data_IF_710233726743
#
_entry.id   IF_710233726743
#
_cell.length_a   1.000
_cell.length_b   1.000
_cell.length_c   1.000
_cell.angle_alpha   90.00
_cell.angle_beta   90.00
_cell.angle_gamma   90.00
#
_symmetry.space_group_name_H-M   'P 1'
#
loop_
_entity.id
_entity.type
_entity.pdbx_description
1 polymer ?
#
# COMPACT_ATOMS: atom_id res chain seq x y z
N UNK A 1 -18.92 -11.17 4.80
CA UNK A 1 -18.35 -10.01 3.85
C UNK A 1 -17.24 -9.24 4.90
N UNK A 2 -16.73 -9.60 6.57
CA UNK A 2 -15.73 -9.19 7.11
C UNK A 2 -14.52 -10.44 6.60
N UNK A 3 -14.29 -11.45 6.33
CA UNK A 3 -13.28 -11.89 5.91
C UNK A 3 -12.87 -11.64 4.75
N UNK A 4 -13.66 -11.16 3.58
CA UNK A 4 -13.24 -10.66 2.05
C UNK A 4 -12.48 -9.46 2.53
N UNK A 5 -13.28 -8.48 3.46
CA UNK A 5 -13.02 -7.17 4.04
C UNK A 5 -11.26 -7.52 4.30
N UNK A 6 -11.28 -8.10 5.29
CA UNK A 6 -9.73 -8.45 5.29
C UNK A 6 -8.71 -8.68 4.42
N UNK A 7 -9.27 -9.72 4.03
CA UNK A 7 -8.05 -10.21 2.50
C UNK A 7 -7.76 -8.81 1.55
N UNK A 8 -8.88 -8.36 1.00
CA UNK A 8 -9.07 -6.94 0.40
C UNK A 8 -8.00 -5.80 0.94
N UNK A 9 -8.06 -5.82 2.34
CA UNK A 9 -7.11 -4.80 3.37
C UNK A 9 -5.92 -5.02 2.99
N UNK A 10 -5.19 -6.19 3.51
CA UNK A 10 -4.12 -6.55 3.08
C UNK A 10 -3.70 -6.92 1.85
N UNK A 11 -4.51 -7.56 1.16
CA UNK A 11 -3.75 -8.30 -0.33
C UNK A 11 -4.02 -7.16 -1.36
N UNK A 12 -5.01 -6.31 -1.33
CA UNK A 12 -5.59 -5.01 -2.26
C UNK A 12 -4.17 -4.36 -2.49
N UNK A 13 -3.96 -3.71 -1.23
CA UNK A 13 -2.55 -3.04 -1.33
C UNK A 13 -1.75 -3.42 -1.40
N UNK A 14 -1.10 -4.70 -1.18
CA UNK A 14 0.06 -4.80 -1.79
C UNK A 14 -0.62 -5.41 -2.90
N UNK A 15 -1.52 -5.98 -3.77
CA UNK A 15 -1.77 -5.82 -5.34
C UNK A 15 -1.23 -4.51 -5.96
N UNK A 16 -2.11 -3.42 -5.30
CA UNK A 16 -2.10 -2.34 -6.03
C UNK A 16 -0.68 -1.99 -5.84
N UNK A 17 0.03 -2.04 -4.65
CA UNK A 17 1.41 -1.35 -4.95
C UNK A 17 2.45 -2.16 -5.60
N UNK A 18 2.32 -3.85 -6.09
CA UNK A 18 3.12 -4.34 -6.79
C UNK A 18 3.10 -3.85 -8.26
N UNK A 19 1.25 -4.01 -8.38
CA UNK A 19 1.08 -3.95 -9.71
C UNK A 19 1.51 -2.84 -10.57
N UNK A 20 1.02 -1.61 -9.87
CA UNK A 20 1.81 -0.07 -10.27
C UNK A 20 3.21 -0.14 -10.46
N UNK A 21 3.80 -0.76 -9.36
CA UNK A 21 5.14 -0.34 -9.77
C UNK A 21 5.60 -1.03 -10.55
N UNK A 22 5.30 -2.41 -10.61
CA UNK A 22 5.84 -2.99 -12.41
C UNK A 22 5.43 -2.41 -12.99
N UNK A 23 4.10 -1.89 -13.56
CA UNK A 23 3.57 -0.93 -14.19
C UNK A 23 4.66 0.27 -14.99
N UNK A 24 4.76 0.41 -14.01
CA UNK A 24 5.54 1.87 -14.16
C UNK A 24 7.20 1.54 -14.65
N UNK A 25 7.72 0.70 -13.68
CA UNK A 25 9.08 -0.01 -14.09
C UNK A 25 8.84 -0.26 -16.14
N UNK A 26 8.02 -1.10 -16.27
CA UNK A 26 8.68 -1.64 -17.91
C UNK A 26 7.47 -0.34 -18.95
N UNK A 27 6.58 0.67 -18.63
CA UNK A 27 6.15 1.39 -19.21
C UNK A 27 6.28 2.97 -19.15
N UNK A 28 6.60 3.47 -17.84
CA UNK A 28 6.30 4.58 -17.18
C UNK A 28 8.00 5.02 -17.61
N UNK A 29 8.84 4.24 -16.15
CA UNK A 29 10.16 4.41 -16.57
C UNK A 29 10.73 4.75 -17.79
N UNK A 30 12.04 6.01 -17.50
CA UNK A 30 12.89 6.49 -18.94
C UNK A 30 14.12 6.27 -17.76
N UNK A 31 15.36 5.42 -18.51
CA UNK A 31 14.67 4.09 -19.15
C UNK A 31 14.17 2.73 -18.37
N UNK A 32 13.44 2.41 -18.57
CA UNK A 32 12.60 0.94 -18.27
C UNK A 32 13.69 0.12 -17.80
N UNK A 33 13.35 -0.60 -16.72
CA UNK A 33 14.00 -1.01 -15.83
C UNK A 33 13.42 -2.70 -15.46
N UNK A 34 13.78 -3.79 -14.93
CA UNK A 34 13.25 -4.61 -14.33
C UNK A 34 13.07 -4.16 -12.76
N UNK A 35 11.67 -4.33 -12.67
CA UNK A 35 11.27 -3.72 -11.04
C UNK A 35 11.55 -5.04 -9.77
N UNK A 36 11.39 -6.26 -10.34
CA UNK A 36 11.81 -7.15 -9.71
C UNK A 36 13.21 -7.67 -9.53
N UNK A 37 13.55 -7.31 -10.26
CA UNK A 37 15.49 -7.32 -10.23
C UNK A 37 16.25 -6.16 -9.63
N UNK A 38 15.39 -5.69 -9.36
CA UNK A 38 15.85 -4.21 -8.50
C UNK A 38 15.82 -3.53 -7.16
N UNK A 39 16.92 -2.64 -6.61
CA UNK A 39 16.46 -2.32 -5.59
C UNK A 39 14.61 -1.98 -4.88
N UNK A 40 14.12 -1.14 -5.70
CA UNK A 40 12.77 -0.91 -5.93
C UNK A 40 11.82 -1.77 -5.14
N UNK A 41 11.88 -2.98 -5.46
CA UNK A 41 11.25 -4.42 -4.90
C UNK A 41 11.33 -4.15 -3.78
N UNK A 42 12.40 -4.59 -2.94
CA UNK A 42 12.41 -4.43 -1.20
C UNK A 42 11.89 -2.97 -0.59
N UNK A 43 11.83 -2.02 -1.46
CA UNK A 43 11.10 -1.17 -0.70
C UNK A 43 10.24 -0.77 -1.40
N UNK A 44 9.12 -1.08 -2.03
CA UNK A 44 7.68 -1.44 -2.77
C UNK A 44 7.35 -2.41 -0.88
N UNK A 45 7.96 -3.57 -0.98
CA UNK A 45 7.74 -4.66 -0.18
C UNK A 45 7.78 -3.36 1.46
N UNK A 46 8.44 -2.75 1.51
CA UNK A 46 8.75 -2.24 3.09
C UNK A 46 7.70 -1.22 3.12
N UNK A 47 7.54 -0.45 2.03
CA UNK A 47 5.90 0.03 1.53
C UNK A 47 4.78 -0.38 2.11
N UNK A 48 4.26 -1.33 1.33
CA UNK A 48 3.55 -2.57 1.92
C UNK A 48 3.28 -2.72 3.52
N UNK A 49 4.20 -2.87 4.16
CA UNK A 49 4.67 -3.42 5.96
C UNK A 49 3.95 -2.48 6.12
N UNK A 50 4.82 -0.97 5.68
CA UNK A 50 4.47 0.13 6.64
C UNK A 50 2.67 0.62 6.24
N UNK A 51 2.08 0.27 5.27
CA UNK A 51 0.48 0.99 4.77
C UNK A 51 0.04 -0.51 5.74
N UNK A 52 0.22 -1.67 5.95
CA UNK A 52 -0.53 -2.56 7.02
C UNK A 52 0.13 -2.27 8.60
N UNK A 53 0.99 -1.90 9.46
CA UNK A 53 1.42 -1.36 10.25
C UNK A 53 0.51 0.33 10.29
N UNK A 54 0.62 0.80 9.61
CA UNK A 54 -0.42 1.86 9.78
C UNK A 54 -2.40 1.81 9.43
N UNK A 55 -2.38 0.61 8.62
CA UNK A 55 -3.48 0.02 8.75
C UNK A 55 -3.86 -0.36 9.93
N UNK A 56 -3.73 -1.08 10.32
CA UNK A 56 -4.06 -1.51 12.28
C UNK A 56 -3.97 -0.50 13.25
N UNK A 57 -3.19 0.32 12.96
CA UNK A 57 -2.91 1.86 13.67
C UNK A 57 -4.72 2.66 13.43
N UNK A 58 -4.90 2.63 12.11
CA UNK A 58 -6.05 3.62 12.49
C UNK A 58 -7.47 2.20 11.86
N UNK A 59 -7.05 1.10 12.74
CA UNK A 59 -8.41 0.36 13.30
C UNK A 59 -8.46 -0.37 11.57
N UNK A 60 -8.22 -0.64 10.89
CA UNK A 60 -8.45 -1.47 9.36
C UNK A 60 -8.21 -3.04 10.35
N UNK A 61 -9.24 -3.64 9.76
CA UNK A 61 -9.30 -3.84 8.60
C UNK A 61 -11.24 -3.53 9.50
N UNK A 62 -11.52 -3.10 10.51
CA UNK A 62 -12.57 -3.78 11.23
C UNK A 62 -13.16 -2.44 11.57
N UNK A 63 -13.12 -1.62 11.53
CA UNK A 63 -13.65 0.13 12.14
C UNK A 63 -14.43 0.28 11.38
N UNK A 64 -13.96 0.78 10.06
CA UNK A 64 -14.97 2.05 9.11
C UNK A 64 -16.41 0.89 9.37
N UNK A 65 -17.31 2.72 9.57
CA UNK A 65 -18.69 2.17 9.60
C UNK A 65 -19.38 2.75 8.28
N UNK A 66 -19.20 4.01 8.34
CA UNK A 66 -19.15 4.13 6.78
C UNK A 66 -18.50 4.46 5.69
N UNK A 67 -18.85 5.02 4.36
CA UNK A 67 -17.83 5.35 3.52
C UNK A 67 -16.79 6.18 3.46
N UNK A 68 -17.59 7.14 4.37
CA UNK A 68 -16.44 8.40 4.79
C UNK A 68 -15.79 8.16 5.24
N UNK A 69 -16.04 7.47 6.54
CA UNK A 69 -14.96 6.79 7.50
C UNK A 69 -13.40 6.23 6.85
N UNK A 70 -14.30 5.12 5.74
CA UNK A 70 -13.17 4.44 4.94
C UNK A 70 -12.28 5.44 4.39
N UNK A 71 -12.88 6.23 3.49
CA UNK A 71 -11.96 7.76 2.72
C UNK A 71 -10.80 8.04 3.73
N UNK A 72 -11.51 8.60 4.77
CA UNK A 72 -10.72 9.28 5.83
C UNK A 72 -9.44 8.15 6.54
N UNK A 73 -9.88 6.96 6.96
CA UNK A 73 -9.20 6.06 7.30
C UNK A 73 -7.89 5.66 6.19
N UNK A 74 -8.52 5.60 4.77
CA UNK A 74 -6.99 5.64 3.89
C UNK A 74 -6.22 6.17 3.42
N UNK A 75 -6.71 7.50 3.72
CA UNK A 75 -5.84 8.61 3.46
C UNK A 75 -5.16 8.84 4.63
N UNK A 76 -5.41 8.75 5.97
CA UNK A 76 -4.09 8.40 6.89
C UNK A 76 -3.25 7.62 6.83
N UNK A 77 -4.20 6.16 6.59
CA UNK A 77 -2.68 5.18 6.26
C UNK A 77 -1.98 5.66 5.10
N UNK A 78 -2.43 6.12 4.15
CA UNK A 78 -1.58 6.32 3.10
C UNK A 78 -0.49 7.46 3.30
N UNK A 79 -1.20 8.46 3.71
CA UNK A 79 0.05 9.63 4.58
C UNK A 79 1.15 9.10 5.68
N UNK A 80 0.40 8.58 6.55
CA UNK A 80 1.41 8.20 7.73
C UNK A 80 2.49 7.07 6.90
N UNK A 81 2.27 5.87 6.01
CA UNK A 81 2.84 5.28 5.17
C UNK A 81 4.16 5.93 3.93
N UNK A 82 3.55 6.49 3.92
CA UNK A 82 4.18 7.44 2.61
C UNK A 82 5.49 8.39 3.95
N UNK A 83 5.07 9.17 4.52
CA UNK A 83 5.82 9.55 5.60
C UNK A 83 6.89 9.03 6.24
N UNK A 84 6.21 7.44 6.58
CA UNK A 84 7.30 6.62 7.22
C UNK A 84 8.40 6.09 6.30
N UNK A 85 8.12 6.09 4.85
CA UNK A 85 9.37 5.93 4.09
C UNK A 85 10.03 7.16 3.70
N UNK A 86 9.82 8.43 3.58
CA UNK A 86 10.06 9.25 3.48
C UNK A 86 11.09 9.63 4.81
N UNK A 87 11.10 8.98 5.78
CA UNK A 87 12.41 9.03 6.84
C UNK A 87 13.61 8.03 6.68
N UNK A 88 13.15 7.40 6.00
CA UNK A 88 14.03 5.93 5.65
C UNK A 88 15.19 6.47 4.64
#
# INVERSE_FOLDING_TARGET
MRRAARLLSFLGAAAVVFGLSKVHAAWIADPPYDFTGSFRFAWAIGYVLLLWIAGYGFGLPDLPRSARDAAVVAVGVSASAAAGVSLL
#
